data_IF_125099921005
#
_entry.id   IF_125099921005
#
_cell.length_a   1.000
_cell.length_b   1.000
_cell.length_c   1.000
_cell.angle_alpha   90.00
_cell.angle_beta   90.00
_cell.angle_gamma   90.00
#
_symmetry.space_group_name_H-M   'P 1'
#
loop_
_entity.id
_entity.type
_entity.pdbx_description
1 polymer ?
#
# COMPACT_ATOMS: atom_id res chain seq x y z
N UNK A 1 10.10 5.89 -5.11
CA UNK A 1 10.78 5.36 -3.96
C UNK A 1 11.16 4.21 -4.16
N UNK A 2 12.62 3.92 -3.51
CA UNK A 2 13.24 2.86 -3.90
C UNK A 2 13.33 1.63 -2.32
N UNK A 3 12.44 0.35 -2.40
CA UNK A 3 11.82 -0.41 -1.43
C UNK A 3 13.19 -1.21 -0.65
N UNK A 4 14.31 -0.95 -1.32
CA UNK A 4 15.78 -1.10 -0.50
C UNK A 4 15.76 -0.30 0.90
N UNK A 5 14.60 1.29 1.29
CA UNK A 5 14.74 1.81 1.54
C UNK A 5 13.83 1.64 3.36
N UNK A 6 12.94 0.10 2.53
CA UNK A 6 12.29 -0.33 4.11
C UNK A 6 13.06 -1.68 4.95
N UNK A 7 14.34 -1.82 4.46
CA UNK A 7 15.10 -2.88 5.09
C UNK A 7 15.14 -4.35 4.41
N UNK A 8 14.45 -4.52 3.09
CA UNK A 8 14.56 -5.54 2.28
C UNK A 8 15.41 -6.05 2.19
N UNK A 9 16.92 -5.76 2.16
CA UNK A 9 17.79 -6.28 1.47
C UNK A 9 18.04 -6.67 3.09
N UNK A 10 18.18 -8.19 3.14
CA UNK A 10 18.78 -8.91 4.22
C UNK A 10 17.63 -9.63 5.14
N UNK A 11 17.05 -8.62 5.05
CA UNK A 11 15.85 -9.21 6.26
C UNK A 11 16.76 -9.42 8.15
N UNK A 12 17.40 -8.20 8.31
CA UNK A 12 18.20 -8.23 9.77
C UNK A 12 16.87 -8.43 10.87
N UNK A 13 15.65 -8.21 10.78
CA UNK A 13 14.91 -8.40 11.78
C UNK A 13 14.35 -9.89 11.47
N UNK A 14 13.80 -10.40 10.16
CA UNK A 14 13.51 -11.84 10.09
C UNK A 14 14.50 -12.89 10.97
N UNK A 15 16.05 -12.57 10.28
CA UNK A 15 16.86 -13.51 11.24
C UNK A 15 17.62 -13.10 12.47
N UNK A 16 17.07 -11.74 12.63
CA UNK A 16 17.26 -11.87 14.22
C UNK A 16 16.46 -12.25 15.34
N UNK A 17 15.01 -12.62 14.70
CA UNK A 17 14.18 -13.02 15.68
C UNK A 17 14.02 -14.87 14.81
N UNK A 18 14.60 -15.51 14.22
CA UNK A 18 14.76 -16.81 13.93
C UNK A 18 13.27 -16.88 13.09
N UNK A 19 13.26 -15.85 11.98
CA UNK A 19 12.29 -16.05 10.92
C UNK A 19 10.90 -16.64 11.85
N UNK A 20 10.07 -15.01 12.18
CA UNK A 20 9.04 -15.48 12.59
C UNK A 20 7.94 -15.23 11.41
N UNK A 21 6.95 -15.54 11.97
CA UNK A 21 5.11 -15.65 11.12
C UNK A 21 4.77 -13.84 10.82
N UNK A 22 5.40 -13.25 9.88
CA UNK A 22 5.20 -11.76 9.87
C UNK A 22 3.50 -11.40 9.15
N UNK A 23 3.39 -9.95 9.67
CA UNK A 23 1.86 -9.67 9.64
C UNK A 23 2.19 -8.47 8.66
N UNK A 24 2.17 -7.82 7.61
CA UNK A 24 2.58 -6.12 6.61
C UNK A 24 1.22 -5.96 7.56
N UNK A 25 0.96 -5.18 8.57
CA UNK A 25 -0.74 -4.57 8.97
C UNK A 25 -0.41 -2.96 8.41
N UNK A 26 0.43 -2.74 8.11
CA UNK A 26 0.35 -1.28 7.39
C UNK A 26 1.35 -0.91 6.01
N UNK A 27 0.83 -1.11 5.35
CA UNK A 27 1.88 -0.30 4.35
C UNK A 27 0.96 0.89 3.41
N UNK A 28 1.23 1.77 2.43
CA UNK A 28 0.98 2.99 2.06
C UNK A 28 1.83 3.89 1.41
N UNK A 29 0.94 5.14 1.04
CA UNK A 29 1.58 6.56 0.52
C UNK A 29 0.29 7.35 0.59
N UNK A 30 1.17 8.55 0.85
CA UNK A 30 0.08 9.98 0.42
C UNK A 30 0.68 10.35 -1.09
N UNK A 31 -0.22 11.10 -1.26
CA UNK A 31 0.71 11.56 -3.05
C UNK A 31 0.42 13.58 -2.87
N UNK A 32 1.57 14.32 -2.30
CA UNK A 32 1.86 15.60 -2.49
C UNK A 32 0.50 16.32 -3.32
N UNK A 33 0.06 17.21 -2.47
CA UNK A 33 -1.12 18.07 -2.93
C UNK A 33 -2.31 17.59 -3.41
N UNK A 34 -2.68 16.33 -3.01
CA UNK A 34 -3.38 15.54 -3.69
C UNK A 34 -5.25 16.15 -3.31
N UNK A 35 -5.04 16.24 -1.97
CA UNK A 35 -6.26 17.08 -1.77
C UNK A 35 -6.42 18.38 -2.79
N UNK A 36 -6.08 19.27 -3.21
CA UNK A 36 -5.76 20.04 -4.20
C UNK A 36 -6.54 19.76 -5.43
N UNK A 37 -6.24 18.59 -6.04
CA UNK A 37 -6.16 18.18 -7.20
C UNK A 37 -7.97 18.18 -7.48
N UNK A 38 -8.05 18.37 -8.98
CA UNK A 38 -9.35 17.81 -9.35
C UNK A 38 -10.06 16.24 -9.23
N UNK A 39 -11.32 15.93 -8.60
CA UNK A 39 -11.59 14.42 -8.68
C UNK A 39 -10.85 13.38 -9.32
N UNK A 40 -10.68 13.71 -11.14
CA UNK A 40 -10.59 12.86 -11.99
C UNK A 40 -9.21 12.12 -11.52
N UNK A 41 -8.60 13.54 -11.09
CA UNK A 41 -6.96 13.10 -11.54
C UNK A 41 -6.56 12.35 -9.97
N UNK A 42 -7.17 12.69 -9.21
CA UNK A 42 -7.66 11.96 -7.18
C UNK A 42 -7.84 10.35 -7.83
N UNK A 43 -8.76 9.92 -8.53
CA UNK A 43 -9.26 8.82 -9.08
C UNK A 43 -8.14 8.02 -9.45
N UNK A 44 -7.13 9.14 -10.44
CA UNK A 44 -5.94 8.35 -11.53
C UNK A 44 -4.59 8.46 -10.99
N UNK A 45 -4.62 7.89 -9.15
CA UNK A 45 -3.57 7.51 -8.44
C UNK A 45 -2.32 6.73 -8.81
N UNK A 46 -1.74 6.73 -9.99
CA UNK A 46 -0.68 6.27 -11.08
C UNK A 46 0.46 6.05 -9.91
N UNK A 47 1.04 7.34 -8.47
CA UNK A 47 2.11 7.16 -8.04
C UNK A 47 1.88 5.88 -6.80
N UNK A 48 0.88 6.18 -6.33
CA UNK A 48 -0.01 5.12 -5.27
C UNK A 48 0.26 3.66 -6.00
N UNK A 49 -0.72 3.34 -6.77
CA UNK A 49 -0.50 2.10 -7.85
C UNK A 49 0.90 1.66 -7.80
N UNK A 50 1.98 2.31 -8.65
CA UNK A 50 3.46 2.17 -8.28
C UNK A 50 4.01 1.53 -7.07
N UNK A 51 3.41 2.47 -5.61
CA UNK A 51 3.92 2.53 -4.92
C UNK A 51 3.26 0.28 -4.18
N UNK A 52 2.38 0.78 -4.59
CA UNK A 52 1.95 -0.88 -4.07
C UNK A 52 2.76 -1.74 -4.96
N UNK A 53 2.82 -2.02 -6.40
CA UNK A 53 3.44 -2.60 -7.15
C UNK A 53 5.01 -2.66 -7.24
N UNK A 54 6.02 -2.23 -6.45
CA UNK A 54 6.99 -2.01 -5.99
C UNK A 54 6.86 -2.56 -4.89
N UNK A 55 6.37 -2.35 -3.70
CA UNK A 55 6.35 -2.89 -2.35
C UNK A 55 6.06 -4.31 -2.37
N UNK A 56 4.90 -4.82 -3.00
CA UNK A 56 4.37 -6.03 -3.16
C UNK A 56 5.04 -7.05 -3.72
N UNK A 57 5.58 -6.49 -5.04
CA UNK A 57 6.86 -7.53 -5.61
C UNK A 57 7.98 -7.64 -4.77
N UNK A 58 8.42 -6.50 -3.96
CA UNK A 58 9.63 -6.26 -2.88
C UNK A 58 9.38 -7.63 -2.31
N UNK A 59 8.03 -7.33 -0.75
CA UNK A 59 7.71 -8.73 -0.48
C UNK A 59 7.27 -10.02 -0.68
N UNK A 60 7.10 -10.19 -1.95
CA UNK A 60 6.85 -11.60 -2.79
C UNK A 60 8.38 -12.16 -2.91
N UNK A 61 9.68 -11.10 -3.31
CA UNK A 61 10.86 -11.75 -3.14
C UNK A 61 11.36 -12.34 -2.09
N UNK A 62 11.58 -11.90 -1.04
CA UNK A 62 11.87 -12.56 0.38
C UNK A 62 11.51 -13.25 0.78
N UNK A 63 9.52 -13.27 0.30
CA UNK A 63 9.08 -14.80 0.44
C UNK A 63 10.23 -15.89 -0.42
N UNK A 64 10.17 -15.50 -1.11
CA UNK A 64 10.63 -16.70 -2.53
C UNK A 64 12.26 -17.18 -2.33
N UNK A 65 12.79 -15.60 -2.24
CA UNK A 65 14.32 -15.86 -2.25
C UNK A 65 14.72 -16.11 -0.88
N UNK A 66 14.48 -14.84 0.16
CA UNK A 66 15.39 -14.80 1.44
C UNK A 66 14.41 -15.61 2.26
N UNK A 67 13.51 -16.44 2.22
CA UNK A 67 12.11 -17.68 3.12
C UNK A 67 11.80 -16.29 4.57
N UNK A 68 11.74 -15.14 4.19
CA UNK A 68 10.56 -14.63 5.12
C UNK A 68 9.24 -15.07 5.03
N UNK A 69 8.61 -15.42 6.54
CA UNK A 69 7.27 -16.18 6.46
C UNK A 69 6.49 -15.16 6.63
N UNK A 70 5.83 -14.55 5.24
CA UNK A 70 4.81 -12.80 5.45
C UNK A 70 3.61 -13.64 5.26
N UNK A 71 2.43 -13.77 5.81
CA UNK A 71 1.53 -14.35 5.66
C UNK A 71 -0.01 -13.66 5.54
N UNK A 72 0.35 -11.72 5.68
CA UNK A 72 -0.82 -11.14 5.25
C UNK A 72 0.29 -9.42 4.62
N UNK A 73 -0.78 -8.66 4.11
CA UNK A 73 -0.43 -7.78 3.52
C UNK A 73 -1.78 -7.21 3.77
N UNK A 74 -1.74 -5.77 4.32
CA UNK A 74 -2.72 -5.10 4.67
C UNK A 74 -2.00 -3.54 4.06
N UNK A 75 -2.94 -3.22 3.51
CA UNK A 75 -3.04 -1.50 2.30
C UNK A 75 -3.57 -0.56 3.40
N UNK A 76 -2.52 -0.09 4.28
CA UNK A 76 -2.83 1.57 4.73
C UNK A 76 -3.31 2.85 3.60
N UNK A 77 -4.53 2.92 3.02
CA UNK A 77 -5.50 2.76 4.24
C UNK A 77 -6.66 2.60 2.89
N UNK A 78 -7.76 1.75 3.41
CA UNK A 78 -8.87 0.93 2.45
C UNK A 78 -9.71 2.39 1.93
N UNK A 79 -9.84 3.54 2.74
CA UNK A 79 -10.59 4.78 2.48
C UNK A 79 -9.72 5.83 2.84
N UNK A 80 -9.73 7.21 2.32
CA UNK A 80 -9.09 8.47 2.71
C UNK A 80 -9.78 8.96 4.14
N UNK A 81 -8.95 9.01 5.20
CA UNK A 81 -9.68 9.34 6.06
C UNK A 81 -9.01 10.56 7.03
N UNK A 82 -8.85 10.62 8.27
CA UNK A 82 -8.35 11.54 9.16
C UNK A 82 -7.13 11.43 9.46
N UNK A 83 -5.87 11.84 9.09
CA UNK A 83 -4.72 11.63 9.09
C UNK A 83 -3.92 12.50 10.33
N UNK A 84 -4.52 11.96 11.70
CA UNK A 84 -3.90 12.81 13.03
C UNK A 84 -3.89 14.26 13.08
N UNK A 85 -2.33 14.49 13.07
CA UNK A 85 -1.88 15.63 13.13
C UNK A 85 -2.50 16.59 11.27
N UNK A 86 -2.16 16.22 10.67
CA UNK A 86 -2.36 16.59 9.26
C UNK A 86 -3.86 16.42 8.93
N UNK A 87 -5.12 16.33 9.67
CA UNK A 87 -6.27 16.07 9.45
C UNK A 87 -7.35 15.47 8.21
N UNK A 88 -7.52 15.73 7.04
CA UNK A 88 -7.73 15.25 6.01
C UNK A 88 -7.09 15.86 4.72
N UNK A 89 -6.43 16.39 4.87
CA UNK A 89 -5.46 16.96 3.69
C UNK A 89 -4.61 15.86 3.44
N UNK A 90 -4.03 15.34 4.06
CA UNK A 90 -3.29 14.25 3.81
C UNK A 90 -4.33 12.30 3.48
N UNK A 91 -3.78 12.38 1.93
CA UNK A 91 -4.82 11.04 1.74
C UNK A 91 -3.95 10.08 1.48
N UNK A 92 -3.89 8.75 2.46
CA UNK A 92 -3.58 7.78 2.34
C UNK A 92 -4.53 6.33 1.84
N UNK A 93 -5.81 6.67 1.61
CA UNK A 93 -6.70 6.01 0.49
C UNK A 93 -6.26 5.54 -1.01
N UNK A 94 -6.79 4.43 -0.96
CA UNK A 94 -7.12 3.71 -2.09
C UNK A 94 -8.32 3.78 -2.90
N UNK A 95 -9.24 4.38 -1.90
CA UNK A 95 -10.45 4.93 -1.59
C UNK A 95 -10.48 6.66 -1.86
N UNK A 96 -10.77 7.12 -2.56
CA UNK A 96 -11.39 8.82 -2.51
C UNK A 96 -12.37 8.68 -1.60
N UNK A 97 -12.85 9.67 -0.49
CA UNK A 97 -13.92 9.78 0.74
C UNK A 97 -14.32 11.48 -0.21
N UNK A 98 -15.32 11.73 -0.66
CA UNK A 98 -15.83 12.91 -0.55
C UNK A 98 -16.62 13.55 0.46
N UNK A 99 -15.34 14.29 1.62
CA UNK A 99 -15.94 14.77 2.45
C UNK A 99 -17.09 15.67 2.99
N UNK A 100 -17.25 16.42 1.59
CA UNK A 100 -18.44 17.84 1.00
C UNK A 100 -19.61 17.03 1.00
N UNK A 101 -19.56 16.05 0.17
CA UNK A 101 -20.74 15.31 -0.59
C UNK A 101 -21.05 14.11 0.28
N UNK A 102 -21.44 13.82 1.43
CA UNK A 102 -21.99 12.47 2.12
C UNK A 102 -20.96 11.44 2.16
N UNK A 103 -20.15 12.13 2.03
CA UNK A 103 -18.83 10.86 2.13
C UNK A 103 -19.02 9.49 1.14
N UNK A 104 -19.42 10.12 0.02
CA UNK A 104 -19.35 9.15 -0.96
C UNK A 104 -18.40 8.60 -0.81
N UNK A 105 -17.76 7.44 -1.65
CA UNK A 105 -16.86 6.40 -1.87
C UNK A 105 -16.51 6.28 -3.34
N UNK A 106 -15.40 6.70 -3.59
CA UNK A 106 -15.02 6.06 -4.85
C UNK A 106 -13.39 5.39 -5.07
N UNK A 107 -13.98 4.87 -5.78
CA UNK A 107 -12.37 3.58 -5.83
C UNK A 107 -11.51 4.25 -6.74
N UNK A 108 -10.18 4.51 -6.60
CA UNK A 108 -9.01 5.36 -7.44
C UNK A 108 -8.33 4.04 -8.07
N UNK A 109 -7.76 4.15 -9.26
CA UNK A 109 -7.16 3.11 -9.78
C UNK A 109 -6.47 2.52 -8.69
N UNK A 110 -5.28 2.66 -7.75
CA UNK A 110 -5.06 1.83 -7.12
C UNK A 110 -5.68 0.77 -6.13
N UNK A 111 -6.86 0.83 -5.89
CA UNK A 111 -7.90 0.27 -5.10
C UNK A 111 -8.23 -1.42 -6.37
N UNK A 112 -8.67 -0.44 -7.63
CA UNK A 112 -8.65 -1.65 -8.88
C UNK A 112 -7.19 -2.49 -9.54
N UNK A 113 -6.08 -1.98 -8.47
CA UNK A 113 -5.09 -2.94 -9.40
C UNK A 113 -4.60 -3.68 -8.29
N UNK A 114 -4.85 -3.79 -6.96
CA UNK A 114 -4.33 -4.37 -5.57
C UNK A 114 -5.00 -6.02 -6.09
N UNK A 115 -5.66 -6.18 -6.14
CA UNK A 115 -6.32 -7.39 -7.05
C UNK A 115 -5.35 -8.44 -7.68
N UNK A 116 -5.71 -7.96 -8.93
CA UNK A 116 -4.39 -8.75 -9.96
C UNK A 116 -2.95 -8.36 -9.76
N UNK A 117 -2.78 -7.61 -9.15
CA UNK A 117 -1.19 -7.87 -8.02
C UNK A 117 -0.95 -8.64 -7.94
N UNK A 118 -1.70 -8.72 -6.31
CA UNK A 118 -1.83 -10.40 -5.24
C UNK A 118 -1.93 -11.49 -6.26
N UNK A 119 -3.26 -11.23 -7.47
CA UNK A 119 -3.20 -12.87 -8.41
C UNK A 119 -1.77 -12.91 -8.98
N UNK A 120 -1.12 -11.89 -9.05
CA UNK A 120 0.42 -11.96 -9.91
C UNK A 120 1.08 -12.92 -9.11
N UNK A 121 1.96 -12.81 -8.00
CA UNK A 121 2.41 -12.93 -6.51
C UNK A 121 1.73 -14.19 -6.12
N UNK A 122 0.61 -14.92 -5.70
CA UNK A 122 0.55 -15.45 -5.03
C UNK A 122 0.99 -16.75 -5.61
N UNK A 123 1.09 -17.95 -4.95
CA UNK A 123 1.36 -19.05 -5.92
C UNK A 123 -0.23 -19.78 -5.88
N UNK A 124 -0.79 -20.49 -6.93
CA UNK A 124 -1.66 -20.75 -7.31
C UNK A 124 -1.87 -22.40 -6.68
N UNK A 125 -2.44 -22.86 -5.97
CA UNK A 125 -2.89 -24.40 -5.28
C UNK A 125 -3.67 -24.74 -6.91
#
# INVERSE_FOLDING_TARGET
MDPVSLGWESHPEAKRYNYPTIYVTESGTSVLGESDKPIDEILDDTLRTEYFDTYVKAMAKAVSEDGCKVQGYMAWSLLDNFEWAEGYVTRFGVTYVDYENDQKRYPKKSAKSLKALFESVIEKS
#
